data_IF_444644661717
#
_entry.id   IF_444644661717
#
_cell.length_a   1.000
_cell.length_b   1.000
_cell.length_c   1.000
_cell.angle_alpha   90.00
_cell.angle_beta   90.00
_cell.angle_gamma   90.00
#
_symmetry.space_group_name_H-M   'P 1'
#
loop_
_entity.id
_entity.type
_entity.pdbx_description
1 polymer ?
#
# COMPACT_ATOMS: atom_id res chain seq x y z
N UNK A 1 29.15 -17.69 36.29
CA UNK A 1 28.82 -16.89 34.86
C UNK A 1 27.95 -16.24 35.08
N UNK A 2 27.58 -14.96 34.72
CA UNK A 2 27.08 -13.73 34.82
C UNK A 2 26.54 -13.69 33.07
N UNK A 3 25.45 -14.24 32.75
CA UNK A 3 25.02 -13.91 31.63
C UNK A 3 24.54 -12.44 31.53
N UNK A 4 24.93 -11.33 31.15
CA UNK A 4 24.53 -9.89 30.83
C UNK A 4 24.14 -9.92 29.78
N UNK A 5 22.62 -10.07 29.78
CA UNK A 5 21.90 -9.82 28.13
C UNK A 5 21.52 -8.00 28.04
N UNK A 6 21.98 -7.70 26.99
CA UNK A 6 21.69 -6.25 27.09
C UNK A 6 20.04 -6.13 26.85
N UNK A 7 19.15 -5.99 27.45
CA UNK A 7 17.94 -4.77 27.23
C UNK A 7 17.69 -4.11 26.42
N UNK A 8 17.65 -4.01 24.87
CA UNK A 8 17.40 -3.05 24.73
C UNK A 8 15.79 -2.76 24.44
N UNK A 9 15.82 -1.86 24.77
CA UNK A 9 13.96 -1.03 25.47
C UNK A 9 13.53 -1.45 23.50
N UNK A 10 12.67 -1.62 23.94
CA UNK A 10 11.29 -1.33 22.67
C UNK A 10 11.14 -0.48 22.49
N UNK A 11 11.57 -0.07 21.15
CA UNK A 11 11.34 1.08 20.53
C UNK A 11 9.75 1.00 20.06
N UNK A 12 8.97 1.59 20.74
CA UNK A 12 7.42 2.13 20.44
C UNK A 12 7.01 2.85 19.49
N UNK A 13 8.23 3.22 18.59
CA UNK A 13 7.62 3.82 17.46
C UNK A 13 8.44 3.20 16.34
N UNK A 14 7.45 2.84 15.19
CA UNK A 14 8.29 2.66 14.11
C UNK A 14 8.44 3.61 13.35
N UNK A 15 10.38 3.98 13.67
CA UNK A 15 10.73 5.45 12.82
C UNK A 15 10.93 4.58 11.60
N UNK A 16 9.90 4.50 10.70
CA UNK A 16 10.05 4.52 8.82
C UNK A 16 9.01 5.56 8.52
N UNK A 17 9.69 6.66 8.14
CA UNK A 17 9.31 7.38 7.07
C UNK A 17 8.55 6.79 6.03
N UNK A 18 7.36 6.45 5.93
CA UNK A 18 6.59 5.92 4.70
C UNK A 18 6.82 7.25 3.78
N UNK A 19 7.37 6.03 2.78
CA UNK A 19 7.79 6.92 1.07
C UNK A 19 6.20 7.73 0.92
N UNK A 20 6.11 9.01 0.94
CA UNK A 20 4.46 9.70 0.28
C UNK A 20 4.16 9.37 -1.17
N UNK A 21 5.22 8.38 -2.46
CA UNK A 21 4.97 8.01 -3.48
C UNK A 21 4.12 6.53 -3.05
N UNK A 22 4.16 5.71 -2.16
CA UNK A 22 3.82 4.61 -1.73
C UNK A 22 2.32 4.92 -0.80
N UNK A 23 1.75 5.92 -0.51
CA UNK A 23 0.57 6.83 0.30
C UNK A 23 -0.21 6.76 -0.91
N UNK A 24 -0.17 7.10 -1.97
CA UNK A 24 -1.23 7.38 -2.97
C UNK A 24 -2.18 6.35 -3.27
N UNK A 25 -3.14 6.56 -3.08
CA UNK A 25 -4.28 5.74 -3.23
C UNK A 25 -4.42 5.58 -4.92
N UNK A 26 -4.68 3.70 -5.15
CA UNK A 26 -4.93 3.49 -6.73
C UNK A 26 -6.47 3.27 -6.75
N UNK A 27 -6.78 3.25 -8.03
CA UNK A 27 -8.25 3.17 -8.43
C UNK A 27 -9.04 1.88 -7.99
N UNK A 28 -10.10 2.28 -7.38
CA UNK A 28 -11.08 1.20 -6.88
C UNK A 28 -11.89 0.03 -8.20
N UNK A 29 -11.84 1.28 -8.78
CA UNK A 29 -13.00 1.22 -10.23
C UNK A 29 -11.92 0.44 -11.05
N UNK A 30 -11.88 -0.62 -10.85
CA UNK A 30 -10.70 -1.22 -12.23
C UNK A 30 -11.41 -2.03 -13.51
N UNK A 31 -10.71 -1.87 -14.63
CA UNK A 31 -11.00 -2.09 -16.20
C UNK A 31 -11.64 -3.23 -15.75
N UNK A 32 -13.19 -3.17 -16.23
CA UNK A 32 -14.42 -4.11 -16.67
C UNK A 32 -14.18 -4.91 -18.12
N UNK A 33 -14.32 -6.55 -18.13
CA UNK A 33 -14.75 -6.37 -20.00
C UNK A 33 -15.78 -6.04 -20.32
N UNK A 34 -15.94 -5.68 -21.56
CA UNK A 34 -17.07 -5.05 -22.27
C UNK A 34 -17.63 -5.89 -22.74
N UNK A 35 -17.62 -7.05 -22.74
CA UNK A 35 -18.37 -8.17 -23.62
C UNK A 35 -17.13 -9.39 -23.77
N UNK A 36 -17.45 -10.41 -23.86
CA UNK A 36 -17.47 -11.95 -24.03
C UNK A 36 -15.86 -11.98 -25.56
N UNK A 37 -15.77 -10.70 -26.33
CA UNK A 37 -14.68 -11.40 -27.90
C UNK A 37 -13.32 -10.94 -26.91
N UNK A 38 -12.29 -11.63 -28.02
CA UNK A 38 -11.03 -11.41 -27.80
C UNK A 38 -10.97 -9.82 -27.58
N UNK A 39 -11.11 -8.96 -28.35
CA UNK A 39 -11.29 -7.38 -28.25
C UNK A 39 -11.15 -6.87 -27.11
N UNK A 40 -12.47 -7.34 -27.44
CA UNK A 40 -12.82 -6.91 -25.50
C UNK A 40 -12.12 -7.02 -24.03
N UNK A 41 -11.24 -8.57 -24.19
CA UNK A 41 -10.01 -8.86 -23.22
C UNK A 41 -9.09 -8.21 -23.54
N UNK A 42 -8.63 -7.96 -24.66
CA UNK A 42 -7.39 -7.71 -24.95
C UNK A 42 -7.22 -6.29 -24.49
N UNK A 43 -8.75 -5.22 -24.59
CA UNK A 43 -8.87 -3.48 -24.44
C UNK A 43 -9.01 -3.47 -22.53
N UNK A 44 -9.00 -4.86 -22.10
CA UNK A 44 -9.10 -4.80 -20.72
C UNK A 44 -7.52 -4.91 -20.12
N UNK A 45 -7.19 -5.83 -20.88
CA UNK A 45 -5.92 -6.18 -20.28
C UNK A 45 -4.40 -4.87 -20.49
N UNK A 46 -4.72 -3.98 -21.75
CA UNK A 46 -3.78 -3.15 -22.04
C UNK A 46 -4.84 -1.87 -20.98
N UNK A 47 -5.64 -1.63 -20.57
CA UNK A 47 -6.05 -0.53 -19.14
C UNK A 47 -5.03 -1.05 -18.19
N UNK A 48 -5.05 -2.69 -17.73
CA UNK A 48 -4.44 -3.52 -16.34
C UNK A 48 -3.18 -3.10 -16.77
N UNK A 49 -2.65 -2.75 -17.83
CA UNK A 49 -0.84 -3.21 -18.12
C UNK A 49 -0.76 -1.67 -17.91
N UNK A 50 -1.28 -0.21 -17.82
CA UNK A 50 -0.95 0.92 -17.77
C UNK A 50 -1.01 1.19 -16.02
N UNK A 51 -2.52 0.20 -14.82
CA UNK A 51 -2.62 0.40 -13.90
C UNK A 51 -1.53 -0.03 -12.76
N UNK A 52 -1.27 -1.27 -13.37
CA UNK A 52 -0.43 -2.34 -12.60
C UNK A 52 0.80 -1.87 -11.91
N UNK A 53 1.91 -1.36 -13.08
CA UNK A 53 3.15 -0.47 -12.38
C UNK A 53 2.90 0.22 -11.13
N UNK A 54 1.69 1.11 -11.41
CA UNK A 54 1.43 2.14 -10.00
C UNK A 54 1.04 1.53 -8.76
N UNK A 55 0.46 0.78 -9.22
CA UNK A 55 -0.18 -0.12 -8.21
C UNK A 55 0.22 -1.37 -7.40
N UNK A 56 1.18 -1.89 -8.42
CA UNK A 56 1.45 -3.33 -7.37
C UNK A 56 2.04 -3.46 -6.14
N UNK A 57 2.99 -2.19 -6.48
CA UNK A 57 3.21 -1.46 -4.93
C UNK A 57 2.38 -0.90 -3.24
N UNK A 58 1.42 -0.61 -4.04
CA UNK A 58 0.21 0.32 -3.61
C UNK A 58 -1.07 -0.43 -2.95
N UNK A 59 -0.70 -0.69 -1.34
CA UNK A 59 -1.86 -1.37 -1.06
C UNK A 59 -2.86 -0.40 -0.30
N UNK A 60 -4.13 -0.39 -0.99
CA UNK A 60 -5.01 0.89 -0.41
C UNK A 60 -5.60 0.65 0.78
N UNK A 61 -5.84 -0.60 1.46
CA UNK A 61 -5.36 -0.80 2.79
C UNK A 61 -4.75 -0.61 4.41
N UNK A 62 -3.54 -0.70 3.22
CA UNK A 62 -2.47 -0.44 4.38
C UNK A 62 -2.43 1.13 4.41
N UNK A 63 -2.21 2.02 3.39
CA UNK A 63 -2.04 3.06 3.18
C UNK A 63 -3.57 3.86 3.96
N UNK A 64 -4.78 2.91 3.73
CA UNK A 64 -5.54 3.56 4.90
C UNK A 64 -5.12 3.45 6.43
N UNK A 65 -4.34 2.43 6.79
CA UNK A 65 -3.93 1.96 8.31
C UNK A 65 -3.04 3.03 8.63
N UNK A 66 -2.10 3.93 7.51
CA UNK A 66 -0.74 4.19 7.73
C UNK A 66 -1.71 5.63 7.81
N UNK A 67 -2.58 6.13 7.14
CA UNK A 67 -3.11 7.72 7.31
C UNK A 67 -3.92 7.76 8.92
N UNK A 68 -4.56 6.66 9.01
CA UNK A 68 -5.15 6.37 10.62
C UNK A 68 -4.47 6.62 11.79
N UNK A 69 -3.24 6.33 11.59
CA UNK A 69 -2.54 5.75 12.47
C UNK A 69 -1.65 7.20 12.64
N UNK A 70 -1.86 8.10 11.49
CA UNK A 70 -0.54 9.15 11.86
C UNK A 70 -1.47 10.45 12.43
N UNK A 71 -2.68 10.33 12.48
CA UNK A 71 -4.12 11.22 12.37
C UNK A 71 -4.24 10.51 13.96
N UNK A 72 -4.13 9.77 14.42
CA UNK A 72 -4.38 9.30 15.77
C UNK A 72 -2.89 9.83 16.41
N UNK A 73 -1.57 9.91 16.12
CA UNK A 73 -0.28 10.51 16.44
C UNK A 73 -0.28 11.83 16.73
N UNK A 74 -1.08 12.56 15.86
CA UNK A 74 -1.75 13.79 15.43
C UNK A 74 -2.28 14.58 16.79
N UNK A 75 -3.40 13.91 16.51
CA UNK A 75 -4.37 14.45 17.71
C UNK A 75 -3.90 14.43 19.44
N UNK A 76 -2.84 13.34 19.68
CA UNK A 76 -2.24 13.62 20.89
C UNK A 76 -1.34 14.17 21.23
#
# INVERSE_FOLDING_TARGET
>A
MITSGCSTPVRNVPNVPYQENLLTPCPVTLPRLAGNTGTDFSDALEQYQKIYPDCAARHNQLIIEIKQRRDFEHDR
#
